data_IF_411692526411
#
_entry.id   IF_411692526411
#
_cell.length_a   1.000
_cell.length_b   1.000
_cell.length_c   1.000
_cell.angle_alpha   90.00
_cell.angle_beta   90.00
_cell.angle_gamma   90.00
#
_symmetry.space_group_name_H-M   'P 1'
#
loop_
_entity.id
_entity.type
_entity.pdbx_description
1 polymer ?
#
# COMPACT_ATOMS: atom_id res chain seq x y z
N UNK A 1 14.23 -6.16 -5.83
CA UNK A 1 13.68 -6.79 -4.96
C UNK A 1 12.91 -8.13 -6.45
N UNK A 2 12.82 -9.39 -6.66
CA UNK A 2 12.46 -10.28 -6.94
C UNK A 2 11.25 -10.52 -7.49
N UNK A 3 10.28 -10.13 -8.39
CA UNK A 3 8.93 -10.38 -8.51
C UNK A 3 8.72 -11.94 -7.71
N UNK A 4 7.74 -11.86 -7.06
CA UNK A 4 6.98 -12.49 -6.32
C UNK A 4 5.52 -12.57 -6.79
N UNK A 5 5.42 -13.53 -7.70
CA UNK A 5 4.56 -14.10 -8.43
C UNK A 5 2.66 -13.85 -7.25
N UNK A 6 2.91 -14.12 -6.07
CA UNK A 6 1.97 -13.96 -5.37
C UNK A 6 1.60 -13.09 -4.98
N UNK A 7 2.38 -12.02 -5.16
CA UNK A 7 2.40 -10.14 -4.84
C UNK A 7 1.37 -10.04 -6.13
N UNK A 8 1.51 -10.88 -7.36
CA UNK A 8 0.58 -10.40 -8.44
C UNK A 8 -0.92 -10.22 -8.31
N UNK A 9 -1.41 -9.00 -7.91
CA UNK A 9 -2.83 -8.70 -8.12
C UNK A 9 -3.32 -8.79 -9.04
N UNK A 10 -3.34 -8.51 -10.41
CA UNK A 10 -3.47 -8.25 -11.50
C UNK A 10 -2.92 -7.86 -12.65
N UNK A 11 -3.22 -8.04 -14.10
CA UNK A 11 -2.64 -7.74 -15.18
C UNK A 11 -3.50 -7.05 -16.69
N UNK A 12 -2.94 -5.88 -16.46
CA UNK A 12 -4.30 -5.16 -17.88
C UNK A 12 -3.24 -4.38 -18.48
N UNK A 13 -3.26 -4.73 -19.48
CA UNK A 13 -2.82 -4.12 -21.25
C UNK A 13 -1.05 -4.51 -20.80
N UNK A 14 -0.11 -5.27 -20.43
CA UNK A 14 0.76 -5.90 -20.27
C UNK A 14 1.46 -5.41 -19.01
N UNK A 15 0.49 -4.58 -18.17
CA UNK A 15 1.22 -3.89 -16.95
C UNK A 15 0.86 -5.23 -15.78
N UNK A 16 2.17 -5.44 -14.78
CA UNK A 16 1.43 -6.08 -13.67
C UNK A 16 1.29 -4.95 -12.63
N UNK A 17 0.38 -5.33 -12.22
CA UNK A 17 -0.09 -4.54 -11.09
C UNK A 17 0.17 -5.33 -9.70
N UNK A 18 0.98 -5.30 -8.78
CA UNK A 18 2.10 -6.28 -7.73
C UNK A 18 2.03 -5.20 -6.72
N UNK A 19 1.72 -5.64 -5.67
CA UNK A 19 1.90 -4.76 -4.20
C UNK A 19 3.06 -5.51 -3.40
N UNK A 20 4.24 -4.87 -2.60
CA UNK A 20 5.29 -5.15 -1.78
C UNK A 20 5.22 -7.04 -1.55
N UNK A 21 3.86 -7.03 -0.78
CA UNK A 21 3.60 -7.92 0.00
C UNK A 21 2.31 -8.38 -0.03
N UNK A 22 1.31 -9.53 0.12
CA UNK A 22 0.14 -10.02 -0.48
C UNK A 22 -0.60 -11.47 0.72
N UNK A 23 -1.24 -11.12 1.27
CA UNK A 23 -2.15 -12.78 1.59
C UNK A 23 -3.62 -12.76 1.04
N UNK A 24 -3.04 -13.91 0.21
CA UNK A 24 -4.35 -14.09 -0.56
C UNK A 24 -5.34 -14.67 0.56
N UNK A 25 -5.21 -14.65 1.21
CA UNK A 25 -6.75 -15.86 2.09
C UNK A 25 -7.23 -14.76 3.10
N UNK A 26 -6.52 -13.95 3.70
CA UNK A 26 -6.76 -12.75 4.54
C UNK A 26 -7.26 -11.53 3.88
N UNK A 27 -6.60 -11.64 2.19
CA UNK A 27 -7.22 -10.49 1.38
C UNK A 27 -6.12 -9.37 1.71
N UNK A 28 -4.90 -9.35 2.27
CA UNK A 28 -4.70 -8.24 2.75
C UNK A 28 -3.53 -7.62 1.95
N UNK A 29 -3.12 -6.61 1.48
CA UNK A 29 -2.48 -6.26 0.70
C UNK A 29 -1.11 -5.04 1.63
N UNK A 30 -0.28 -5.30 1.27
CA UNK A 30 1.12 -4.43 2.28
C UNK A 30 2.17 -3.58 0.99
N UNK A 31 2.11 -2.51 1.01
CA UNK A 31 3.47 -1.64 0.33
C UNK A 31 3.91 -0.73 1.68
N UNK A 32 5.52 -1.28 1.09
CA UNK A 32 6.46 -0.79 2.10
C UNK A 32 7.55 0.29 1.38
N UNK A 33 7.27 1.38 2.25
CA UNK A 33 7.61 2.77 1.37
C UNK A 33 8.51 3.05 2.09
N UNK A 34 10.14 2.93 1.49
CA UNK A 34 11.51 3.21 1.48
C UNK A 34 11.98 4.20 0.96
N UNK A 35 11.58 5.20 0.78
CA UNK A 35 11.99 7.01 0.12
C UNK A 35 10.77 7.72 -0.23
N UNK A 36 10.86 9.17 -0.06
CA UNK A 36 10.14 10.00 -0.48
C UNK A 36 9.47 10.07 -1.62
N UNK A 37 10.12 9.35 -2.68
CA UNK A 37 9.67 9.60 -3.88
C UNK A 37 8.67 8.80 -4.18
N UNK A 38 8.13 7.83 -3.14
CA UNK A 38 6.85 7.19 -3.70
C UNK A 38 6.06 7.48 -3.21
N UNK A 39 4.74 8.26 -3.96
CA UNK A 39 3.60 8.54 -3.61
C UNK A 39 2.50 7.90 -2.96
N UNK A 40 2.14 8.10 -1.97
CA UNK A 40 1.46 7.34 -0.51
C UNK A 40 0.08 6.95 -1.48
N UNK A 41 -0.67 8.34 -2.31
CA UNK A 41 -1.87 8.20 -3.46
C UNK A 41 -1.67 7.14 -4.28
N UNK A 42 -0.48 6.76 -4.96
CA UNK A 42 -0.61 5.42 -5.21
C UNK A 42 -0.75 4.31 -5.71
N UNK A 43 0.25 3.55 -4.05
CA UNK A 43 -0.75 3.04 -3.25
C UNK A 43 -2.39 2.50 -3.11
N UNK A 44 -2.45 3.68 -2.18
CA UNK A 44 -3.59 3.38 -1.74
C UNK A 44 -4.71 3.49 -2.98
N UNK A 45 -4.53 3.74 -4.38
CA UNK A 45 -5.41 3.93 -5.67
C UNK A 45 -5.17 2.19 -6.08
N UNK A 46 -3.51 1.45 -5.91
CA UNK A 46 -3.61 0.12 -5.80
C UNK A 46 -4.46 -0.02 -5.29
N UNK A 47 -4.69 -0.17 -4.14
CA UNK A 47 -5.56 -0.62 -2.71
C UNK A 47 -7.15 -0.54 -3.38
N UNK A 48 -7.49 0.42 -3.80
CA UNK A 48 -8.90 0.68 -4.16
C UNK A 48 -9.29 -0.38 -5.29
N UNK A 49 -8.30 0.15 -6.53
CA UNK A 49 -8.42 -0.91 -7.54
C UNK A 49 -8.90 -2.52 -7.35
N UNK A 50 -7.60 -2.90 -6.14
CA UNK A 50 -7.61 -4.57 -5.60
C UNK A 50 -9.07 -4.39 -4.96
N UNK A 51 -9.50 -3.51 -4.62
CA UNK A 51 -11.14 -3.78 -3.79
C UNK A 51 -11.56 -4.13 -4.80
N UNK A 52 -12.02 -2.89 -5.55
CA UNK A 52 -12.87 -3.14 -7.14
C UNK A 52 -13.03 -4.27 -8.33
N UNK A 53 -11.58 -5.46 -8.11
CA UNK A 53 -11.31 -6.14 -8.63
C UNK A 53 -11.87 -7.58 -7.60
N UNK A 54 -12.95 -8.03 -8.24
CA UNK A 54 -13.40 -9.70 -7.65
C UNK A 54 -12.46 -10.82 -7.80
N UNK A 55 -12.13 -11.49 -6.97
CA UNK A 55 -11.88 -12.69 -7.00
C UNK A 55 -12.64 -13.77 -6.46
N UNK A 56 -13.71 -14.67 -6.58
CA UNK A 56 -14.17 -15.60 -6.02
C UNK A 56 -15.35 -14.77 -5.37
N UNK A 57 -16.46 -13.71 -5.96
CA UNK A 57 -17.25 -12.85 -5.01
C UNK A 57 -17.11 -11.89 -4.18
N UNK A 58 -15.67 -11.92 -3.82
CA UNK A 58 -15.05 -11.03 -3.06
C UNK A 58 -13.88 -10.10 -3.36
N UNK A 59 -13.95 -9.32 -3.16
CA UNK A 59 -12.57 -8.11 -3.57
C UNK A 59 -11.67 -8.97 -3.31
N UNK A 60 -10.25 -8.68 -4.30
CA UNK A 60 -9.32 -9.32 -4.37
C UNK A 60 -8.38 -8.47 -3.42
N UNK A 61 -8.64 -7.05 -2.90
CA UNK A 61 -7.89 -6.53 -1.22
C UNK A 61 -9.08 -6.02 -0.49
N UNK A 62 -9.63 -6.71 0.58
CA UNK A 62 -10.21 -6.17 1.58
C UNK A 62 -9.40 -4.96 2.09
N UNK A 63 -8.51 -5.39 2.95
CA UNK A 63 -7.38 -4.44 3.60
C UNK A 63 -6.44 -3.91 2.86
N UNK A 64 -5.67 -2.84 3.21
CA UNK A 64 -4.78 -2.15 3.08
C UNK A 64 -3.83 -1.78 4.11
N UNK A 65 -2.23 -2.02 3.69
CA UNK A 65 -1.21 -1.46 4.70
C UNK A 65 -0.26 -1.30 4.08
N UNK A 66 -0.22 0.06 4.27
CA UNK A 66 1.10 0.94 4.15
C UNK A 66 2.52 0.88 5.65
N UNK A 67 3.46 0.74 5.72
CA UNK A 67 4.64 0.48 6.17
C UNK A 67 5.46 1.49 5.56
N UNK A 68 5.68 2.52 6.25
CA UNK A 68 6.35 3.67 5.92
C UNK A 68 7.26 4.29 7.02
N UNK A 69 8.38 4.71 7.25
CA UNK A 69 9.72 5.64 7.43
C UNK A 69 9.00 6.66 8.65
N UNK A 70 9.28 6.44 9.98
CA UNK A 70 8.97 7.86 10.81
C UNK A 70 10.03 9.20 10.64
N UNK A 71 11.17 8.46 10.18
CA UNK A 71 12.54 9.62 10.35
C UNK A 71 13.34 9.27 9.63
N UNK A 72 12.69 9.24 8.24
CA UNK A 72 13.57 9.18 6.86
C UNK A 72 14.26 10.64 6.87
N UNK A 73 15.53 10.30 6.50
CA UNK A 73 16.93 11.33 6.55
C UNK A 73 16.33 12.31 7.35
N UNK A 74 16.04 12.23 8.75
CA UNK A 74 16.54 13.26 9.93
C UNK A 74 15.44 14.42 10.07
N UNK A 75 14.55 14.14 8.66
CA UNK A 75 13.81 15.51 7.93
C UNK A 75 12.45 15.95 7.62
N UNK A 76 11.70 14.22 7.42
CA UNK A 76 10.55 14.41 7.37
C UNK A 76 9.81 13.11 7.46
N UNK A 77 8.76 14.05 7.85
CA UNK A 77 7.60 13.03 9.26
C UNK A 77 6.60 11.78 7.69
N UNK A 78 7.49 11.14 6.79
CA UNK A 78 6.44 10.46 5.95
C UNK A 78 5.09 9.91 6.68
N UNK A 79 5.19 9.28 7.74
CA UNK A 79 4.44 8.60 8.74
C UNK A 79 3.21 9.44 8.78
N UNK A 80 3.16 10.94 9.14
CA UNK A 80 2.72 12.16 9.54
C UNK A 80 1.50 11.91 8.14
N UNK A 81 2.74 12.47 6.38
CA UNK A 81 2.53 12.67 5.66
C UNK A 81 1.13 12.11 4.88
N UNK A 82 1.59 10.23 5.17
CA UNK A 82 1.28 9.17 5.32
C UNK A 82 -0.77 9.34 5.27
N UNK A 83 -0.84 9.59 7.25
CA UNK A 83 -1.83 9.74 7.73
C UNK A 83 -2.89 10.39 7.44
N UNK A 84 -1.96 12.06 6.77
CA UNK A 84 -2.90 13.20 6.22
C UNK A 84 -3.84 12.62 4.94
N UNK A 85 -2.88 12.39 3.98
CA UNK A 85 -3.20 11.68 2.70
C UNK A 85 -4.12 10.74 2.99
N UNK A 86 -3.91 9.76 3.80
CA UNK A 86 -5.24 8.60 3.92
C UNK A 86 -6.36 9.32 4.10
N UNK A 87 -6.16 10.49 5.12
CA UNK A 87 -7.68 10.86 5.87
C UNK A 87 -8.18 11.69 4.54
N UNK A 88 -7.64 12.60 4.09
CA UNK A 88 -8.07 13.23 2.37
C UNK A 88 -8.78 12.39 1.58
N UNK A 89 -8.44 10.87 1.91
CA UNK A 89 -8.73 10.41 0.50
C UNK A 89 -9.58 9.27 1.20
N UNK A 90 -9.95 9.37 2.31
CA UNK A 90 -11.06 8.41 3.12
C UNK A 90 -12.54 8.22 2.20
N UNK A 91 -12.89 9.63 1.71
CA UNK A 91 -14.26 10.14 1.38
C UNK A 91 -14.04 9.72 -0.19
N UNK A 92 -13.47 9.13 -0.92
CA UNK A 92 -13.39 8.47 -2.00
C UNK A 92 -12.45 7.12 -2.17
N UNK A 93 -12.43 6.66 -1.25
CA UNK A 93 -11.82 5.33 -0.91
C UNK A 93 -12.78 4.26 -0.52
N UNK A 94 -12.95 3.33 -1.16
CA UNK A 94 -13.97 2.37 -1.01
C UNK A 94 -13.38 0.84 -0.45
N UNK A 95 -12.39 0.82 0.11
CA UNK A 95 -11.64 -0.38 0.30
C UNK A 95 -11.85 0.09 2.02
N UNK A 96 -12.38 -1.35 2.52
CA UNK A 96 -12.93 -1.62 3.83
C UNK A 96 -11.71 -0.65 4.87
N UNK A 97 -10.50 -1.40 5.18
CA UNK A 97 -9.49 -0.65 5.86
C UNK A 97 -8.36 -0.31 5.31
N UNK A 98 -7.73 0.65 5.90
CA UNK A 98 -6.00 0.78 5.12
C UNK A 98 -5.55 1.28 6.77
N UNK A 99 -4.60 0.18 7.57
CA UNK A 99 -3.33 0.56 8.15
C UNK A 99 -2.46 1.77 7.67
N UNK A 100 -1.74 2.18 8.86
CA UNK A 100 -0.65 2.82 8.42
C UNK A 100 0.04 2.85 9.51
N UNK A 101 1.54 1.47 9.33
CA UNK A 101 2.43 0.96 10.28
C UNK A 101 3.95 2.08 10.09
N UNK A 102 4.38 3.05 11.24
CA UNK A 102 5.32 3.62 11.00
C UNK A 102 6.44 2.71 11.53
N UNK A 103 7.47 2.89 10.72
CA UNK A 103 8.32 1.99 11.20
C UNK A 103 9.82 3.26 11.54
N UNK A 104 11.04 2.81 12.60
CA UNK A 104 11.84 3.79 12.76
C UNK A 104 13.46 3.21 11.66
N UNK A 105 13.75 4.11 10.58
CA UNK A 105 14.75 3.30 10.20
C UNK A 105 16.25 2.99 11.17
N UNK A 106 16.77 1.97 11.22
CA UNK A 106 17.55 1.65 12.08
C UNK A 106 18.77 2.63 11.75
N UNK A 107 19.24 2.69 10.14
CA UNK A 107 20.65 3.46 9.95
C UNK A 107 20.91 4.84 10.51
N UNK A 108 21.80 5.45 10.64
CA UNK A 108 21.99 6.94 11.18
C UNK A 108 21.81 7.24 10.10
N UNK A 109 21.01 8.43 10.50
CA UNK A 109 21.34 10.11 9.96
C UNK A 109 22.42 10.48 8.83
#
# INVERSE_FOLDING_TARGET
GGFNPNCKLWSHQGFNYSVDLYDADARIAIEVEKSERKNVSDDLLKFQKGYRTKKDGRPKIEFGCLVVPMNYLGRHNLYQHSLTKLDFMKGVLFIDDVAVIGYHDPRPD
#
